data_IF_994624317129
#
_entry.id   IF_994624317129
#
_cell.length_a   1.000
_cell.length_b   1.000
_cell.length_c   1.000
_cell.angle_alpha   90.00
_cell.angle_beta   90.00
_cell.angle_gamma   90.00
#
_symmetry.space_group_name_H-M   'P 1'
#
loop_
_entity.id
_entity.type
_entity.pdbx_description
1 polymer ?
#
# COMPACT_ATOMS: atom_id res chain seq x y z
N UNK A 1 -3.03 7.42 22.07
CA UNK A 1 -2.98 6.33 22.83
C UNK A 1 -2.76 6.58 24.79
N UNK A 2 -2.60 7.66 25.07
CA UNK A 2 -2.81 7.77 26.60
C UNK A 2 -3.98 8.05 27.17
N UNK A 3 -3.94 7.50 28.23
CA UNK A 3 -4.83 7.66 28.78
C UNK A 3 -5.49 9.09 30.03
N UNK A 4 -5.75 9.61 30.97
CA UNK A 4 -6.31 10.59 31.73
C UNK A 4 -5.05 10.84 32.82
N UNK A 5 -4.59 10.15 32.83
CA UNK A 5 -3.33 9.80 33.68
C UNK A 5 -1.95 9.88 33.11
N UNK A 6 -2.05 10.48 31.97
CA UNK A 6 -0.73 10.71 31.03
C UNK A 6 -0.25 9.24 30.87
N UNK A 7 -0.96 7.80 31.13
CA UNK A 7 -0.06 6.81 31.30
C UNK A 7 -0.54 5.96 29.61
N UNK A 8 -0.15 5.05 29.34
CA UNK A 8 -0.32 4.36 28.26
C UNK A 8 -1.78 3.50 28.21
N UNK A 9 -2.50 3.94 27.69
CA UNK A 9 -4.35 3.47 27.69
C UNK A 9 -4.42 1.98 27.56
N UNK A 10 -5.60 1.24 27.37
CA UNK A 10 -5.77 -0.29 28.09
C UNK A 10 -4.97 -0.57 25.84
N UNK A 11 -6.34 -0.09 25.15
CA UNK A 11 -5.35 0.13 23.73
C UNK A 11 -4.05 0.10 23.12
N UNK A 12 -3.18 0.80 23.83
CA UNK A 12 -1.60 0.94 23.74
C UNK A 12 -1.17 -0.26 24.26
N UNK A 13 -1.35 -0.87 25.50
CA UNK A 13 -0.66 -1.79 26.33
C UNK A 13 -1.47 -3.02 25.59
N UNK A 14 -2.35 -3.46 24.70
CA UNK A 14 -2.50 -4.17 23.92
C UNK A 14 -2.00 -4.41 22.87
N UNK A 15 -1.81 -3.32 21.92
CA UNK A 15 -0.91 -3.05 20.79
C UNK A 15 0.74 -3.25 20.85
N UNK A 16 1.07 -2.91 21.74
CA UNK A 16 2.63 -2.64 22.45
C UNK A 16 3.52 -4.05 21.74
N UNK A 17 4.20 -3.62 21.02
CA UNK A 17 5.11 -4.77 20.72
C UNK A 17 4.57 -5.93 19.65
N UNK A 18 3.47 -5.92 19.61
CA UNK A 18 2.46 -6.71 18.29
C UNK A 18 2.47 -6.39 17.57
N UNK A 19 3.06 -6.28 16.38
CA UNK A 19 3.10 -6.14 15.08
C UNK A 19 1.89 -6.19 14.06
N UNK A 20 1.32 -7.58 14.59
CA UNK A 20 0.11 -8.52 14.07
C UNK A 20 -1.56 -7.67 14.73
N UNK A 21 -1.24 -7.40 16.03
CA UNK A 21 -1.79 -6.89 16.57
C UNK A 21 -2.04 -5.55 16.05
N UNK A 22 -1.44 -4.64 15.85
CA UNK A 22 -1.00 -3.20 15.79
C UNK A 22 -1.82 -3.48 13.82
N UNK A 23 -1.45 -4.46 12.73
CA UNK A 23 -1.95 -4.27 11.94
C UNK A 23 -3.44 -4.25 11.81
N UNK A 24 -3.72 -5.47 12.40
CA UNK A 24 -5.66 -6.11 12.43
C UNK A 24 -6.14 -4.70 13.16
N UNK A 25 -5.99 -3.78 13.80
CA UNK A 25 -6.25 -2.74 14.84
C UNK A 25 -6.04 -1.70 13.43
N UNK A 26 -5.51 -1.76 12.86
CA UNK A 26 -4.76 0.12 12.01
C UNK A 26 -5.70 -0.22 10.98
N UNK A 27 -6.18 -1.54 10.42
CA UNK A 27 -6.33 -1.84 8.87
C UNK A 27 -8.01 -2.89 9.44
N UNK A 28 -8.59 -2.43 10.65
CA UNK A 28 -9.88 -3.29 10.69
C UNK A 28 -10.91 -2.37 10.27
N UNK A 29 -11.59 -3.07 9.29
CA UNK A 29 -13.15 -2.61 8.56
C UNK A 29 -12.42 -1.53 7.19
N UNK A 30 -11.57 -1.15 6.74
CA UNK A 30 -10.72 -0.73 5.76
C UNK A 30 -10.96 -1.36 4.51
N UNK A 31 -10.84 -1.11 3.29
CA UNK A 31 -10.70 -1.54 1.81
C UNK A 31 -10.55 -3.24 1.80
N UNK A 32 -11.80 -3.18 2.23
CA UNK A 32 -12.91 -4.56 2.39
C UNK A 32 -12.48 -5.45 2.91
N UNK A 33 -10.96 -5.27 4.40
CA UNK A 33 -10.96 -5.77 5.57
C UNK A 33 -12.12 -6.09 6.38
N UNK A 34 -12.44 -7.58 6.72
CA UNK A 34 -13.15 -7.61 8.11
C UNK A 34 -12.92 -6.59 9.40
N UNK A 35 -13.44 -6.85 10.81
CA UNK A 35 -12.91 -5.60 11.98
C UNK A 35 -11.69 -6.85 12.18
N UNK A 36 -11.44 -5.97 13.43
CA UNK A 36 -9.95 -6.52 14.22
C UNK A 36 -9.77 -8.05 14.37
N UNK A 37 -11.10 -8.77 14.86
CA UNK A 37 -11.01 -10.29 14.91
C UNK A 37 -11.02 -11.34 13.82
N UNK A 38 -11.11 -10.40 12.74
CA UNK A 38 -11.03 -11.22 11.20
C UNK A 38 -9.56 -11.64 10.45
N UNK A 39 -8.63 -10.93 11.47
CA UNK A 39 -6.99 -10.73 11.13
C UNK A 39 -6.78 -10.44 10.08
N UNK A 40 -7.85 -9.89 8.76
CA UNK A 40 -7.38 -9.09 7.43
C UNK A 40 -6.23 -7.93 7.49
N UNK A 41 -5.83 -7.32 8.55
CA UNK A 41 -4.99 -6.15 8.81
C UNK A 41 -3.53 -6.75 8.50
N UNK A 42 -3.42 -7.50 9.24
CA UNK A 42 -2.32 -8.58 9.15
C UNK A 42 -2.04 -9.22 7.50
N UNK A 43 -3.14 -9.81 7.34
CA UNK A 43 -2.96 -11.01 5.97
C UNK A 43 -2.73 -9.95 4.84
N UNK A 44 -3.38 -8.53 5.20
CA UNK A 44 -3.85 -7.76 4.13
C UNK A 44 -2.53 -6.59 4.16
N UNK A 45 -2.17 -6.22 4.58
CA UNK A 45 -0.74 -5.03 5.39
C UNK A 45 -0.22 -5.16 4.18
N UNK A 46 -0.20 -3.67 3.58
CA UNK A 46 0.91 -3.60 2.71
C UNK A 46 2.32 -4.40 2.06
N UNK A 47 2.14 -4.72 0.81
CA UNK A 47 3.40 -5.35 0.01
C UNK A 47 3.39 -4.89 -1.15
N UNK A 48 4.55 -5.10 -1.78
CA UNK A 48 5.17 -4.74 -2.90
C UNK A 48 5.79 -3.37 -3.43
N UNK A 49 5.94 -2.86 -4.69
CA UNK A 49 6.34 -1.97 -4.84
C UNK A 49 5.78 -0.20 -4.42
N UNK A 50 4.44 -0.73 -4.49
CA UNK A 50 3.38 0.27 -4.81
C UNK A 50 2.32 0.29 -3.67
N UNK A 51 2.89 -0.73 -2.76
CA UNK A 51 2.17 -0.90 -1.04
C UNK A 51 0.61 -1.32 -1.47
N UNK A 52 0.48 -2.11 -2.30
CA UNK A 52 -1.33 -2.78 -2.42
C UNK A 52 -1.55 -3.42 -1.13
N UNK A 53 -2.35 -2.62 -0.58
CA UNK A 53 -3.31 -2.93 1.41
C UNK A 53 -4.34 -2.82 1.37
N UNK A 54 -5.43 -4.31 1.45
CA UNK A 54 -6.63 -4.61 2.11
C UNK A 54 -7.41 -5.35 1.02
N UNK A 55 -7.87 -6.12 1.97
CA UNK A 55 -8.50 -7.14 1.03
C UNK A 55 -9.07 -7.02 -0.66
N UNK A 56 -9.32 -6.24 -0.34
CA UNK A 56 -10.39 -6.15 -1.51
C UNK A 56 -9.33 -5.25 -2.68
N UNK A 57 -8.16 -4.83 -2.70
CA UNK A 57 -7.47 -4.68 -3.50
C UNK A 57 -5.85 -6.06 -4.03
N UNK A 58 -6.12 -6.65 -3.19
CA UNK A 58 -5.42 -8.19 -3.10
C UNK A 58 -6.30 -8.73 -3.88
N UNK A 59 -7.73 -8.65 -3.79
CA UNK A 59 -8.71 -9.39 -4.73
C UNK A 59 -8.54 -9.12 -5.85
N UNK A 60 -8.86 -7.57 -6.35
CA UNK A 60 -8.56 -6.67 -7.27
C UNK A 60 -7.64 -6.91 -8.47
N UNK A 61 -6.25 -6.54 -7.88
CA UNK A 61 -4.92 -7.33 -8.46
C UNK A 61 -4.45 -8.99 -8.64
N UNK A 62 -5.02 -9.78 -7.81
CA UNK A 62 -4.90 -11.09 -8.18
C UNK A 62 -6.57 -11.51 -9.15
N UNK A 63 -7.42 -10.75 -9.70
CA UNK A 63 -8.15 -10.89 -10.41
C UNK A 63 -7.41 -10.54 -12.22
N UNK A 64 -7.05 -9.10 -11.77
CA UNK A 64 -6.81 -8.51 -12.90
C UNK A 64 -5.17 -8.83 -13.49
N UNK A 65 -4.53 -9.45 -12.53
CA UNK A 65 -3.12 -10.60 -12.79
C UNK A 65 -3.51 -12.00 -13.13
N UNK A 66 -4.63 -12.55 -12.96
CA UNK A 66 -4.66 -14.00 -12.93
C UNK A 66 -3.93 -14.65 -12.05
N UNK A 67 -3.71 -14.12 -10.88
CA UNK A 67 -2.96 -14.18 -9.89
C UNK A 67 -3.77 -14.97 -8.14
N UNK A 68 -3.75 -15.68 -7.56
CA UNK A 68 -4.50 -16.05 -6.15
C UNK A 68 -4.00 -15.32 -5.03
N UNK A 69 -3.80 -13.60 -5.24
CA UNK A 69 -3.30 -12.65 -4.32
C UNK A 69 -4.23 -12.80 -3.03
N UNK A 70 -5.62 -12.92 -3.71
CA UNK A 70 -6.22 -12.79 -2.01
C UNK A 70 -6.29 -14.23 -0.91
N UNK A 71 -6.26 -15.26 -1.66
CA UNK A 71 -6.03 -16.53 -0.86
C UNK A 71 -4.32 -16.65 -0.48
N UNK A 72 -3.42 -16.24 -1.32
CA UNK A 72 -1.68 -16.20 -0.81
C UNK A 72 -1.14 -14.71 -1.14
N UNK A 73 -1.10 -13.11 -0.77
CA UNK A 73 -1.06 -12.12 -0.38
C UNK A 73 0.42 -12.59 -0.45
N UNK A 74 1.00 -12.86 0.03
CA UNK A 74 2.61 -13.03 0.14
C UNK A 74 3.43 -13.12 -1.30
N UNK A 75 2.51 -13.45 -2.54
CA UNK A 75 3.18 -13.97 -3.57
C UNK A 75 3.87 -12.34 -4.08
N UNK A 76 2.82 -11.25 -3.49
CA UNK A 76 3.44 -9.53 -3.79
C UNK A 76 4.99 -9.44 -2.83
N UNK A 77 5.49 -10.44 -1.77
CA UNK A 77 6.72 -10.20 -1.59
C UNK A 77 7.69 -10.43 -2.36
N UNK A 78 7.39 -11.23 -3.25
CA UNK A 78 8.53 -11.61 -4.55
C UNK A 78 8.80 -10.67 -5.66
N UNK A 79 10.16 -10.75 -6.13
CA UNK A 79 10.40 -9.31 -6.44
C UNK A 79 9.29 -9.38 -7.91
N UNK A 80 9.49 -10.57 -8.76
CA UNK A 80 8.13 -10.61 -9.76
C UNK A 80 7.13 -10.14 -9.53
N UNK A 81 6.19 -10.34 -8.83
CA UNK A 81 4.90 -9.91 -8.32
C UNK A 81 5.05 -8.42 -7.99
N UNK A 82 5.86 -8.58 -7.23
CA UNK A 82 5.67 -6.95 -6.64
C UNK A 82 5.71 -5.47 -7.57
N UNK A 83 6.82 -6.29 -8.74
CA UNK A 83 6.79 -5.33 -10.05
C UNK A 83 6.16 -5.32 -10.74
N UNK A 84 5.11 -6.50 -11.37
CA UNK A 84 4.18 -7.01 -12.12
C UNK A 84 3.06 -6.23 -11.38
N UNK A 85 2.65 -6.35 -9.89
CA UNK A 85 1.65 -5.64 -9.59
C UNK A 85 1.66 -3.96 -9.34
N UNK A 86 2.92 -3.59 -9.34
CA UNK A 86 2.96 -2.08 -9.50
C UNK A 86 2.84 -1.48 -10.89
N UNK A 87 3.24 -2.00 -12.15
CA UNK A 87 2.80 -2.04 -13.62
C UNK A 87 1.62 -1.92 -13.45
N UNK A 88 0.73 -3.35 -13.16
CA UNK A 88 -1.09 -2.97 -12.74
C UNK A 88 -1.60 -1.82 -12.27
N UNK A 89 -1.25 -1.94 -10.95
CA UNK A 89 -1.67 -0.40 -10.81
C UNK A 89 -1.82 1.03 -10.92
N UNK A 90 -0.46 1.13 -11.92
CA UNK A 90 -0.25 2.11 -12.37
C UNK A 90 -0.91 2.00 -13.53
N UNK A 91 -1.13 1.45 -14.81
CA UNK A 91 -1.82 1.24 -15.87
C UNK A 91 -3.12 1.46 -15.92
N UNK A 92 -4.11 0.85 -14.65
CA UNK A 92 -5.30 0.69 -13.96
C UNK A 92 -5.77 1.96 -13.42
N UNK A 93 -4.94 2.59 -13.25
CA UNK A 93 -5.31 4.41 -12.33
C UNK A 93 -4.50 5.05 -13.55
N UNK A 94 -4.11 4.93 -14.29
CA UNK A 94 -4.55 6.18 -15.89
C UNK A 94 -3.33 6.74 -15.77
N UNK A 95 -1.93 6.43 -15.10
CA UNK A 95 -0.98 6.62 -14.79
C UNK A 95 -0.07 7.10 -15.83
N UNK A 96 -0.22 6.87 -16.74
CA UNK A 96 0.15 6.43 -18.25
C UNK A 96 0.09 8.46 -19.11
N UNK A 97 -1.49 8.10 -18.62
CA UNK A 97 -1.52 9.43 -19.24
C UNK A 97 -1.27 10.66 -18.88
N UNK A 98 -1.49 10.79 -17.25
CA UNK A 98 -0.45 11.56 -16.80
C UNK A 98 0.91 11.97 -17.16
N UNK A 99 1.32 10.82 -17.17
CA UNK A 99 3.04 10.86 -17.50
C UNK A 99 3.09 11.44 -18.41
N UNK A 100 2.53 10.86 -19.98
CA UNK A 100 2.45 11.35 -20.99
C UNK A 100 2.03 13.20 -21.31
N UNK A 101 1.51 14.23 -20.28
CA UNK A 101 1.38 14.81 -20.13
C UNK A 101 2.17 15.89 -19.20
N UNK A 102 3.09 14.91 -18.40
CA UNK A 102 3.85 15.71 -17.11
C UNK A 102 3.34 16.29 -16.34
N UNK A 103 2.12 15.34 -15.89
CA UNK A 103 1.40 15.85 -14.81
C UNK A 103 2.42 15.12 -13.63
N UNK A 104 2.82 15.36 -12.83
CA UNK A 104 4.13 14.43 -12.14
C UNK A 104 3.43 14.98 -10.61
N UNK A 105 2.84 15.79 -10.38
CA UNK A 105 2.32 16.02 -9.22
C UNK A 105 0.75 15.60 -9.02
N UNK A 106 0.27 15.28 -10.08
CA UNK A 106 -0.77 14.28 -10.09
C UNK A 106 -0.58 13.23 -10.19
N UNK A 107 0.23 12.30 -10.58
CA UNK A 107 0.87 11.17 -10.57
C UNK A 107 1.15 10.62 -8.72
N UNK A 108 1.76 11.73 -8.35
CA UNK A 108 2.54 11.24 -6.87
C UNK A 108 0.98 11.85 -5.57
N UNK A 109 0.22 11.80 -6.27
CA UNK A 109 -1.37 12.65 -5.31
C UNK A 109 -1.78 11.31 -6.06
N UNK A 110 -2.01 10.79 -6.71
CA UNK A 110 -2.57 9.65 -7.21
C UNK A 110 -2.53 8.26 -6.21
N UNK A 111 -0.95 8.08 -6.60
CA UNK A 111 -0.07 7.10 -5.41
C UNK A 111 -0.39 7.34 -3.90
N UNK A 112 -0.30 8.44 -3.45
CA UNK A 112 0.54 9.12 -1.87
C UNK A 112 -1.37 8.96 -1.28
N UNK A 113 -2.35 9.95 -2.07
CA UNK A 113 -3.32 11.09 -1.41
C UNK A 113 -3.11 12.15 -1.53
N UNK A 114 -1.71 12.72 -1.50
CA UNK A 114 -0.89 13.89 -0.99
C UNK A 114 0.47 14.24 -2.39
N UNK A 115 1.04 14.94 -1.56
CA UNK A 115 2.37 15.30 -1.72
C UNK A 115 3.85 14.72 -1.03
N UNK A 116 3.50 13.93 0.06
CA UNK A 116 4.30 13.09 0.23
C UNK A 116 5.27 12.42 -0.20
N UNK A 117 6.97 13.12 -0.29
CA UNK A 117 7.77 12.41 -0.75
C UNK A 117 8.21 13.01 -2.07
N UNK A 118 7.54 13.88 -2.42
CA UNK A 118 6.95 14.68 -4.19
C UNK A 118 8.80 15.38 -4.54
N UNK A 119 9.29 15.55 -3.47
CA UNK A 119 11.07 16.53 -4.43
C UNK A 119 11.56 15.24 -4.13
N UNK A 120 11.57 13.82 -3.38
CA UNK A 120 12.90 12.93 -3.43
C UNK A 120 11.93 12.10 -4.58
N UNK A 121 10.45 12.05 -4.91
CA UNK A 121 10.17 11.22 -6.11
C UNK A 121 10.54 12.17 -7.69
N UNK A 122 10.86 13.08 -7.39
CA UNK A 122 11.28 14.27 -8.51
C UNK A 122 12.67 13.63 -9.10
N UNK A 123 13.24 13.98 -7.72
CA UNK A 123 14.84 13.74 -8.38
C UNK A 123 15.57 12.79 -8.56
N UNK A 124 14.71 11.44 -7.87
CA UNK A 124 14.59 9.83 -8.82
C UNK A 124 14.48 9.83 -9.73
N UNK A 125 13.05 10.58 -10.31
CA UNK A 125 12.60 10.31 -11.98
C UNK A 125 13.70 10.93 -12.69
N UNK A 126 14.18 12.55 -12.35
CA UNK A 126 15.25 12.76 -12.99
C UNK A 126 16.32 12.33 -13.67
N UNK A 127 16.55 11.31 -12.27
CA UNK A 127 17.98 10.20 -12.48
C UNK A 127 17.94 9.24 -13.49
N UNK A 128 16.39 8.91 -13.47
CA UNK A 128 16.07 7.91 -14.53
C UNK A 128 16.17 8.08 -15.95
N UNK A 129 15.71 9.36 -16.54
CA UNK A 129 15.72 10.19 -17.38
C UNK A 129 16.28 10.28 -17.87
N UNK A 130 18.00 10.81 -17.44
CA UNK A 130 19.04 11.12 -17.58
C UNK A 130 19.66 9.35 -18.19
N UNK A 131 19.41 8.37 -18.03
CA UNK A 131 19.90 7.19 -18.18
C UNK A 131 19.18 6.54 -19.45
N UNK A 132 17.99 7.13 -19.79
CA UNK A 132 17.07 6.26 -20.49
C UNK A 132 16.38 7.28 -21.66
N UNK A 133 17.16 8.21 -21.45
CA UNK A 133 16.90 9.40 -22.94
C UNK A 133 18.01 9.82 -23.38
#
# INVERSE_FOLDING_TARGET
YLGADGQPNALAQRLARNPRAIANNAYASRNGNGDEASGDGWRYRGRGLLQITGRSNYRAAGTGLGQPLEQEPELLEQPEWAAISAAWWWSTHGLNELADRGEFAAITRRINGGLNGQAERLALWERAKRVLS
#
